data_IF_171354241001
#
_entry.id   IF_171354241001
#
_cell.length_a   1.000
_cell.length_b   1.000
_cell.length_c   1.000
_cell.angle_alpha   90.00
_cell.angle_beta   90.00
_cell.angle_gamma   90.00
#
_symmetry.space_group_name_H-M   'P 1'
#
loop_
_entity.id
_entity.type
_entity.pdbx_description
1 polymer ?
#
# COMPACT_ATOMS: atom_id res chain seq x y z
N UNK A 1 15.64 37.36 -30.68
CA UNK A 1 14.05 36.93 -30.31
C UNK A 1 14.16 35.50 -29.19
N UNK A 2 14.27 34.36 -29.90
CA UNK A 2 13.89 32.83 -29.75
C UNK A 2 14.64 33.01 -28.17
N UNK A 3 15.87 33.48 -27.32
CA UNK A 3 16.03 33.33 -25.74
C UNK A 3 15.03 33.48 -25.01
N UNK A 4 14.21 34.87 -25.40
CA UNK A 4 13.31 35.12 -24.56
C UNK A 4 12.43 34.54 -24.30
N UNK A 5 11.58 33.77 -25.59
CA UNK A 5 10.96 32.83 -25.19
C UNK A 5 10.76 31.49 -24.81
N UNK A 6 11.86 31.14 -24.99
CA UNK A 6 12.78 29.84 -23.58
C UNK A 6 12.83 30.50 -22.48
N UNK A 7 13.19 31.24 -22.40
CA UNK A 7 13.73 31.62 -20.55
C UNK A 7 11.73 31.90 -19.97
N UNK A 8 10.95 32.28 -20.70
CA UNK A 8 9.97 32.81 -20.00
C UNK A 8 9.26 30.83 -20.16
N UNK A 9 9.06 30.19 -21.11
CA UNK A 9 8.71 29.16 -20.93
C UNK A 9 9.06 28.03 -19.88
N UNK A 10 10.65 28.38 -19.54
CA UNK A 10 11.30 27.52 -18.66
C UNK A 10 10.92 27.63 -17.30
N UNK A 11 10.86 29.51 -16.89
CA UNK A 11 10.25 29.78 -15.75
C UNK A 11 8.65 29.47 -15.27
N UNK A 12 7.91 29.83 -16.47
CA UNK A 12 6.65 28.96 -16.36
C UNK A 12 6.36 28.05 -15.88
N UNK A 13 7.18 27.14 -16.78
CA UNK A 13 7.12 25.42 -15.84
C UNK A 13 7.25 25.19 -14.99
N UNK A 14 8.86 26.33 -14.20
CA UNK A 14 9.36 26.17 -13.22
C UNK A 14 8.06 26.44 -11.97
N UNK A 15 7.66 27.30 -11.94
CA UNK A 15 6.69 28.12 -11.83
C UNK A 15 5.72 27.49 -11.51
N UNK A 16 4.82 26.48 -12.68
CA UNK A 16 3.47 25.73 -12.54
C UNK A 16 4.29 24.50 -11.90
N UNK A 17 5.35 23.74 -11.85
CA UNK A 17 5.80 22.44 -11.29
C UNK A 17 5.80 22.83 -9.93
N UNK A 18 6.25 24.47 -9.52
CA UNK A 18 6.00 24.40 -7.97
C UNK A 18 4.92 25.17 -7.30
N UNK A 19 3.80 24.86 -8.07
CA UNK A 19 2.66 25.41 -7.72
C UNK A 19 1.96 24.03 -8.14
N UNK A 20 1.89 22.86 -8.57
CA UNK A 20 1.27 22.37 -8.27
C UNK A 20 1.49 20.99 -8.02
N UNK A 21 1.29 20.85 -6.94
CA UNK A 21 1.77 19.85 -5.76
C UNK A 21 0.84 19.02 -6.50
N UNK A 22 1.86 18.03 -6.90
CA UNK A 22 0.58 16.25 -7.28
C UNK A 22 0.32 15.79 -6.10
N UNK A 23 -1.28 15.49 -6.29
CA UNK A 23 -2.26 15.17 -5.23
C UNK A 23 -2.85 13.61 -5.46
N UNK A 24 -3.88 13.42 -4.31
CA UNK A 24 -4.41 11.95 -4.49
C UNK A 24 -3.09 10.80 -5.84
N UNK A 25 -2.08 10.20 -4.89
CA UNK A 25 -1.55 9.44 -5.42
C UNK A 25 -0.97 8.44 -4.31
N UNK A 26 -0.92 7.00 -4.69
CA UNK A 26 -0.29 6.33 -3.69
C UNK A 26 1.02 5.35 -4.21
N UNK A 27 2.08 5.29 -4.03
CA UNK A 27 3.64 4.45 -4.35
C UNK A 27 4.38 4.01 -3.23
N UNK A 28 5.05 2.94 -3.58
CA UNK A 28 5.91 1.97 -2.93
C UNK A 28 6.90 3.14 -2.99
N UNK A 29 7.79 3.20 -1.52
CA UNK A 29 8.34 3.17 -0.97
C UNK A 29 9.79 2.84 -1.86
N UNK A 30 11.11 3.65 -1.65
CA UNK A 30 12.18 3.39 -2.77
C UNK A 30 12.73 2.15 -1.55
N UNK A 31 13.18 1.06 -1.96
CA UNK A 31 13.93 0.34 -1.30
C UNK A 31 15.26 0.56 -0.91
N UNK A 32 15.93 1.54 -1.75
CA UNK A 32 16.97 2.13 -1.65
C UNK A 32 17.15 3.16 -1.09
N UNK A 33 16.08 3.69 -0.56
CA UNK A 33 16.32 5.04 0.28
C UNK A 33 17.05 5.05 1.72
N UNK A 34 17.45 5.98 1.79
CA UNK A 34 18.31 5.79 3.22
C UNK A 34 17.02 5.65 4.59
N UNK A 35 15.79 6.15 4.56
CA UNK A 35 14.61 5.98 5.52
C UNK A 35 14.28 4.21 4.92
N UNK A 36 14.58 3.65 4.45
CA UNK A 36 14.03 2.27 3.92
C UNK A 36 15.36 1.61 4.73
N UNK A 37 16.59 1.36 4.44
CA UNK A 37 17.50 1.53 5.20
C UNK A 37 17.88 1.63 6.55
N UNK A 38 17.22 2.55 6.72
CA UNK A 38 17.03 2.97 9.01
C UNK A 38 16.04 2.04 9.55
N UNK A 39 14.64 2.01 8.89
CA UNK A 39 13.84 1.16 8.93
C UNK A 39 14.16 -0.18 9.38
N UNK A 40 14.61 -0.85 7.82
CA UNK A 40 14.88 -2.05 7.88
C UNK A 40 15.90 -2.68 9.33
N UNK A 41 16.80 -1.91 9.55
CA UNK A 41 17.79 -2.12 10.89
C UNK A 41 16.65 -2.32 12.22
N UNK A 42 15.85 -1.40 11.90
CA UNK A 42 14.81 -1.43 13.36
C UNK A 42 13.61 -2.35 13.35
N UNK A 43 13.37 -2.65 12.45
CA UNK A 43 12.09 -3.66 12.10
C UNK A 43 12.74 -5.18 11.58
N UNK A 44 13.12 -6.15 12.13
CA UNK A 44 13.23 -7.33 11.69
C UNK A 44 12.59 -8.13 11.24
N UNK A 45 11.43 -7.57 10.89
CA UNK A 45 9.97 -8.76 9.88
C UNK A 45 10.57 -7.97 8.45
N UNK A 46 9.56 -8.66 7.81
CA UNK A 46 9.50 -8.03 6.48
C UNK A 46 8.59 -7.23 6.56
N UNK A 47 8.72 -6.10 5.78
CA UNK A 47 7.73 -5.45 5.57
C UNK A 47 7.49 -4.30 4.25
N UNK A 48 6.52 -3.98 3.80
CA UNK A 48 5.84 -3.01 2.99
C UNK A 48 5.96 -1.90 3.20
N UNK A 49 6.45 -0.81 2.73
CA UNK A 49 6.10 0.54 2.87
C UNK A 49 5.14 1.45 1.31
N UNK A 50 4.24 2.07 1.63
CA UNK A 50 3.35 3.07 0.42
C UNK A 50 3.41 4.47 1.21
N UNK A 51 3.91 4.99 0.89
CA UNK A 51 3.30 6.18 0.42
C UNK A 51 2.25 7.66 0.03
N UNK A 52 1.52 7.94 0.23
CA UNK A 52 0.45 8.76 -0.44
C UNK A 52 0.29 10.03 -0.02
N UNK A 53 -0.27 10.97 -1.07
CA UNK A 53 -0.63 11.99 -0.79
C UNK A 53 -1.69 12.15 -1.28
N UNK A 54 -3.10 13.02 -0.85
CA UNK A 54 -4.16 13.24 -0.68
C UNK A 54 -4.58 14.77 -0.37
N UNK A 55 -5.74 14.91 -1.24
CA UNK A 55 -6.57 16.35 -0.66
C UNK A 55 -7.43 15.89 0.32
N UNK A 56 -7.98 17.61 0.76
CA UNK A 56 -8.75 17.68 1.79
C UNK A 56 -10.14 16.76 1.75
N UNK A 57 -10.60 16.59 0.21
CA UNK A 57 -11.93 15.64 -0.13
C UNK A 57 -11.75 14.23 0.37
N UNK A 58 -10.53 13.96 0.75
CA UNK A 58 -10.52 12.63 1.25
C UNK A 58 -10.52 12.73 2.48
N UNK A 59 -11.21 12.01 3.43
CA UNK A 59 -11.60 12.16 4.92
C UNK A 59 -10.93 10.99 5.26
N UNK A 60 -11.07 9.57 4.89
CA UNK A 60 -10.97 8.32 5.25
C UNK A 60 -9.62 8.00 4.57
N UNK A 61 -9.62 6.91 5.27
CA UNK A 61 -8.38 5.10 4.32
C UNK A 61 -8.78 4.44 4.73
N UNK A 62 -9.91 3.42 3.87
CA UNK A 62 -9.86 1.88 4.31
C UNK A 62 -9.61 0.41 3.98
N UNK A 63 -8.62 0.16 4.44
CA UNK A 63 -7.89 -1.24 4.25
C UNK A 63 -8.70 -2.17 4.60
N UNK A 64 -8.37 -3.22 3.59
CA UNK A 64 -9.57 -3.95 3.26
C UNK A 64 -8.78 -5.67 2.98
N UNK A 65 -8.93 -6.42 3.42
CA UNK A 65 -8.70 -7.81 3.18
C UNK A 65 -9.52 -8.59 2.52
N UNK A 66 -9.41 -9.39 1.44
CA UNK A 66 -10.20 -10.27 0.45
C UNK A 66 -9.25 -11.65 0.67
N UNK A 67 -9.64 -12.82 0.88
CA UNK A 67 -9.28 -13.90 0.47
C UNK A 67 -10.41 -14.94 -0.67
N UNK A 68 -9.35 -15.60 -0.87
CA UNK A 68 -10.00 -16.48 -2.17
C UNK A 68 -8.80 -17.85 -1.60
N UNK A 69 -9.86 -18.60 -2.19
CA UNK A 69 -9.40 -20.08 -1.88
C UNK A 69 -10.01 -20.90 -2.88
N UNK A 70 -8.92 -21.42 -3.53
CA UNK A 70 -8.87 -22.11 -4.75
C UNK A 70 -9.31 -21.44 -6.01
N UNK A 71 -8.80 -20.17 -5.91
CA UNK A 71 -9.04 -19.06 -7.07
C UNK A 71 -10.42 -18.67 -7.13
N UNK A 72 -11.39 -19.00 -6.07
CA UNK A 72 -12.85 -18.45 -5.76
C UNK A 72 -12.63 -17.69 -4.63
N UNK A 73 -13.62 -16.50 -4.29
CA UNK A 73 -13.25 -15.05 -3.55
C UNK A 73 -14.25 -16.03 -2.15
N UNK A 74 -13.92 -15.89 -1.22
CA UNK A 74 -14.27 -16.54 0.22
C UNK A 74 -14.94 -15.76 0.78
N UNK A 75 -14.01 -14.63 1.38
CA UNK A 75 -14.80 -13.30 2.14
C UNK A 75 -13.80 -11.94 1.71
N UNK A 76 -14.63 -10.84 2.40
CA UNK A 76 -13.59 -9.36 2.19
C UNK A 76 -13.76 -8.58 3.53
N UNK A 77 -13.13 -8.28 4.28
CA UNK A 77 -13.07 -7.55 5.73
C UNK A 77 -12.27 -6.34 5.37
N UNK A 78 -12.90 -5.55 6.12
CA UNK A 78 -12.13 -4.07 6.97
C UNK A 78 -11.77 -4.54 7.61
N UNK A 79 -10.61 -4.45 7.66
CA UNK A 79 -8.89 -4.51 8.63
C UNK A 79 -8.91 -3.16 9.59
N UNK A 80 -8.69 -2.05 8.71
CA UNK A 80 -8.53 -0.89 9.19
C UNK A 80 -9.14 -0.06 8.75
N UNK A 81 -10.09 0.97 9.49
CA UNK A 81 -10.47 2.74 8.75
C UNK A 81 -9.68 3.95 9.64
N UNK A 82 -8.91 4.37 8.88
CA UNK A 82 -8.19 5.21 9.46
C UNK A 82 -9.00 6.58 8.94
N UNK A 83 -9.55 7.87 9.54
CA UNK A 83 -9.91 9.09 9.39
C UNK A 83 -8.74 10.33 9.59
N UNK A 84 -8.56 10.79 8.81
CA UNK A 84 -7.57 11.87 8.53
C UNK A 84 -7.96 13.25 9.06
N UNK A 85 -7.22 13.57 10.13
CA UNK A 85 -7.48 15.00 11.01
C UNK A 85 -7.18 16.14 10.02
N UNK A 86 -7.80 17.11 10.14
CA UNK A 86 -7.75 18.55 9.70
C UNK A 86 -6.66 19.14 9.91
N UNK A 87 -6.01 18.47 11.29
CA UNK A 87 -4.82 19.20 11.91
C UNK A 87 -3.36 18.86 11.12
N UNK A 88 -3.54 17.93 10.19
CA UNK A 88 -2.48 17.15 9.39
C UNK A 88 -2.64 17.59 8.05
N UNK A 89 -3.23 18.89 7.88
CA UNK A 89 -3.44 19.24 6.32
C UNK A 89 -1.94 19.85 6.60
N UNK A 90 -1.70 19.68 5.53
CA UNK A 90 -0.01 20.92 5.06
C UNK A 90 -0.93 22.27 4.89
N UNK A 91 -0.51 23.62 5.21
CA UNK A 91 -1.26 24.75 5.21
C UNK A 91 -0.47 25.23 3.70
N UNK A 92 0.65 25.03 3.49
CA UNK A 92 0.81 24.79 1.79
C UNK A 92 -0.06 24.55 0.38
N UNK A 93 -0.04 23.28 0.56
CA UNK A 93 -0.96 22.67 -0.26
C UNK A 93 -2.36 22.10 -0.28
N UNK A 94 -3.09 21.83 1.04
CA UNK A 94 -4.10 21.55 1.55
C UNK A 94 -4.35 19.75 1.09
N UNK A 95 -3.43 19.32 1.29
CA UNK A 95 -2.52 17.74 1.30
C UNK A 95 -2.25 17.07 2.47
N UNK A 96 -2.88 16.20 2.62
CA UNK A 96 -2.30 15.15 3.76
C UNK A 96 -1.26 13.87 3.19
N UNK A 97 0.14 14.22 3.52
CA UNK A 97 1.44 13.08 3.46
C UNK A 97 1.07 12.30 3.96
N UNK A 98 1.26 10.76 4.21
CA UNK A 98 1.14 9.67 5.12
C UNK A 98 1.75 7.90 4.62
N UNK A 99 1.69 7.56 5.10
CA UNK A 99 2.38 6.06 4.89
C UNK A 99 1.40 4.83 5.60
N UNK A 100 1.34 3.77 4.78
CA UNK A 100 0.75 2.49 5.04
C UNK A 100 2.11 1.57 5.36
N UNK A 101 2.65 0.87 6.34
CA UNK A 101 3.12 0.00 6.39
C UNK A 101 2.12 -1.13 6.22
N UNK A 102 2.59 -2.40 6.02
CA UNK A 102 1.84 -3.65 5.76
C UNK A 102 3.10 -4.47 6.31
N UNK A 103 3.29 -5.11 7.64
CA UNK A 103 4.16 -6.57 7.94
C UNK A 103 3.40 -7.86 8.03
N UNK A 104 4.32 -8.97 7.98
CA UNK A 104 3.82 -10.10 8.33
C UNK A 104 4.66 -10.44 9.96
N UNK A 105 3.93 -10.17 11.13
CA UNK A 105 3.88 -11.04 12.32
C UNK A 105 4.10 -12.60 12.18
N UNK A 106 4.99 -13.42 11.91
CA UNK A 106 5.55 -14.42 12.47
C UNK A 106 6.02 -15.08 14.01
N UNK A 107 4.70 -15.18 14.94
CA UNK A 107 5.44 -15.49 16.18
C UNK A 107 5.85 -17.17 16.27
N UNK A 108 6.94 -17.09 16.83
CA UNK A 108 7.77 -18.61 16.35
C UNK A 108 7.12 -19.45 17.38
N UNK A 109 6.72 -19.43 18.11
CA UNK A 109 5.66 -20.10 19.07
C UNK A 109 3.98 -20.03 18.91
N UNK A 110 3.59 -18.93 17.34
CA UNK A 110 2.55 -19.69 17.23
C UNK A 110 2.44 -20.40 15.65
N UNK A 111 1.51 -21.17 15.20
CA UNK A 111 1.55 -21.66 13.74
C UNK A 111 0.86 -20.38 12.83
N UNK A 112 0.33 -19.26 13.29
CA UNK A 112 -0.53 -18.39 12.33
C UNK A 112 0.22 -17.24 11.44
N UNK A 113 0.04 -16.91 10.63
CA UNK A 113 0.59 -16.11 9.87
C UNK A 113 -0.49 -14.55 10.42
N UNK A 114 -0.08 -13.41 11.06
CA UNK A 114 -0.92 -12.62 11.19
C UNK A 114 -0.15 -11.36 10.09
N UNK A 115 -0.92 -10.64 9.70
CA UNK A 115 -0.88 -9.44 8.96
C UNK A 115 -1.03 -7.98 9.89
N UNK A 116 -0.34 -6.68 10.07
CA UNK A 116 -0.14 -5.78 10.59
C UNK A 116 -0.41 -4.78 9.67
N UNK A 117 -1.20 -3.89 10.02
CA UNK A 117 -1.10 -2.87 9.04
C UNK A 117 -1.33 -1.53 10.11
N UNK A 118 -0.42 -0.69 9.91
CA UNK A 118 -0.21 0.45 10.17
C UNK A 118 -0.39 1.99 9.58
N UNK A 119 -1.16 2.86 9.59
CA UNK A 119 -1.57 4.17 9.00
C UNK A 119 -1.47 5.36 10.44
N UNK A 120 -0.51 6.15 9.88
CA UNK A 120 -0.35 6.92 11.04
C UNK A 120 -0.30 6.92 12.63
N UNK A 121 0.56 5.83 12.67
CA UNK A 121 0.71 5.02 13.95
C UNK A 121 -1.27 4.72 14.81
N UNK A 122 -1.71 4.60 13.63
CA UNK A 122 -2.97 3.78 14.08
C UNK A 122 -2.46 2.04 13.65
N UNK A 123 -2.46 1.11 14.23
CA UNK A 123 -2.22 -0.51 14.12
C UNK A 123 -3.44 -1.23 13.94
N UNK A 124 -3.87 -2.55 13.32
CA UNK A 124 -4.91 -3.28 13.35
C UNK A 124 -3.92 -4.10 12.64
N UNK A 125 -4.10 -6.10 13.66
CA UNK A 125 -3.71 -6.79 13.04
C UNK A 125 -4.84 -7.92 12.43
N UNK A 126 -4.11 -8.67 11.56
CA UNK A 126 -5.19 -9.86 10.66
C UNK A 126 -5.01 -11.24 10.55
N UNK A 127 -5.16 -12.14 11.27
CA UNK A 127 -5.03 -13.59 11.28
C UNK A 127 -5.33 -13.89 10.56
N UNK A 128 -4.09 -14.73 9.24
CA UNK A 128 -4.80 -15.06 7.73
C UNK A 128 -5.25 -16.59 7.84
N UNK A 129 -4.83 -17.18 8.33
CA UNK A 129 -4.87 -19.02 8.04
C UNK A 129 -5.48 -19.16 9.73
N UNK A 130 -6.46 -20.15 9.78
CA UNK A 130 -6.59 -20.68 11.72
C UNK A 130 -6.98 -22.03 11.16
N UNK A 131 -6.13 -22.79 9.70
CA UNK A 131 -5.93 -23.88 9.87
C UNK A 131 -4.74 -24.20 10.25
N UNK A 132 -4.56 -25.84 10.88
CA UNK A 132 -3.05 -26.02 11.50
C UNK A 132 -3.02 -27.34 10.14
N UNK A 133 -2.74 -26.25 9.10
CA UNK A 133 -1.87 -27.11 7.93
C UNK A 133 -1.00 -26.56 7.37
N UNK A 134 0.10 -27.05 6.67
CA UNK A 134 1.69 -26.49 7.33
C UNK A 134 1.74 -26.16 5.73
N UNK A 135 1.33 -24.94 5.33
CA UNK A 135 1.52 -24.13 4.15
C UNK A 135 2.57 -23.07 3.99
N UNK A 136 3.18 -23.16 2.84
CA UNK A 136 4.63 -22.33 2.17
C UNK A 136 3.90 -20.83 1.55
N UNK A 137 4.28 -19.92 2.17
CA UNK A 137 3.69 -18.81 1.90
C UNK A 137 4.36 -17.58 1.22
N UNK A 138 3.39 -16.68 0.08
CA UNK A 138 4.85 -15.99 -0.59
C UNK A 138 3.90 -14.74 -0.59
N UNK A 139 4.87 -13.39 -0.43
CA UNK A 139 4.45 -12.09 -0.57
C UNK A 139 4.57 -11.61 -1.86
N UNK A 140 3.50 -11.17 -2.59
CA UNK A 140 3.97 -10.15 -3.47
C UNK A 140 3.35 -8.82 -3.35
N UNK A 141 4.34 -7.71 -3.06
CA UNK A 141 4.00 -6.74 -3.25
C UNK A 141 3.50 -6.06 -4.44
N UNK A 142 3.03 -5.18 -4.67
CA UNK A 142 2.65 -4.10 -5.73
C UNK A 142 4.54 -3.26 -5.67
N UNK A 143 4.78 -3.64 -6.93
CA UNK A 143 6.14 -2.63 -6.91
C UNK A 143 6.33 -1.37 -8.19
N UNK A 144 4.77 -1.72 -8.83
CA UNK A 144 4.73 -0.51 -9.49
C UNK A 144 5.89 -0.68 -10.99
N UNK A 145 5.16 -0.82 -11.75
CA UNK A 145 5.69 -0.26 -13.58
C UNK A 145 5.37 1.20 -13.54
N UNK A 146 4.44 1.53 -13.22
CA UNK A 146 4.14 3.06 -12.67
C UNK A 146 5.30 3.66 -11.22
N UNK A 147 5.54 4.92 -11.47
CA UNK A 147 6.25 5.52 -10.33
C UNK A 147 5.01 5.98 -8.86
N UNK A 148 3.63 6.17 -9.31
CA UNK A 148 2.49 5.93 -8.83
C UNK A 148 1.20 5.43 -9.03
N UNK A 149 0.42 5.14 -8.47
CA UNK A 149 -0.70 5.17 -8.90
C UNK A 149 -1.91 6.02 -8.43
N UNK A 150 -2.60 6.80 -8.99
CA UNK A 150 -4.44 7.41 -9.03
C UNK A 150 -4.72 7.38 -8.07
N UNK A 151 -5.11 8.22 -6.60
CA UNK A 151 -6.05 7.90 -5.86
C UNK A 151 -7.04 8.29 -6.78
N UNK A 152 -8.48 6.77 -7.36
CA UNK A 152 -9.81 8.41 -7.61
C UNK A 152 -10.57 7.45 -6.75
N UNK A 153 -11.40 8.63 -5.58
CA UNK A 153 -12.23 8.79 -4.69
C UNK A 153 -13.15 7.51 -4.69
N UNK A 154 -13.38 6.51 -3.76
CA UNK A 154 -14.35 4.93 -3.39
C UNK A 154 -13.76 4.02 -4.35
N UNK A 155 -12.26 4.17 -5.48
CA UNK A 155 -12.40 3.44 -5.97
C UNK A 155 -10.76 1.99 -5.17
N UNK A 156 -10.77 1.08 -5.07
CA UNK A 156 -9.99 0.15 -4.27
C UNK A 156 -8.62 -0.06 -5.39
N UNK A 157 -7.46 0.50 -4.47
CA UNK A 157 -6.13 0.18 -5.21
C UNK A 157 -5.55 -1.28 -4.26
N UNK A 158 -5.15 -2.47 -5.30
CA UNK A 158 -4.67 -3.50 -4.59
C UNK A 158 -2.87 -3.20 -4.52
N UNK A 159 -2.69 -3.57 -2.64
CA UNK A 159 -1.59 -2.74 -2.32
C UNK A 159 -0.37 -4.52 -2.64
N UNK A 160 -1.00 -5.50 -1.96
CA UNK A 160 -0.31 -6.60 -2.27
C UNK A 160 -0.91 -7.90 -2.01
N UNK A 161 -0.52 -8.99 -2.25
CA UNK A 161 -0.83 -10.86 -2.43
C UNK A 161 -0.21 -11.43 -1.66
N UNK A 162 -0.57 -12.12 -0.46
CA UNK A 162 -0.22 -13.19 -0.01
C UNK A 162 -0.36 -14.82 -0.35
N UNK A 163 0.16 -15.24 -1.24
CA UNK A 163 -0.59 -16.62 -1.57
C UNK A 163 0.30 -17.88 -0.78
N UNK A 164 -0.29 -18.80 -0.23
CA UNK A 164 -0.27 -20.16 0.35
C UNK A 164 -0.70 -21.69 -0.47
N UNK A 165 0.35 -22.53 -0.38
CA UNK A 165 -0.13 -23.64 -0.55
C UNK A 165 0.87 -24.87 -0.55
N UNK A 166 0.26 -25.97 -0.34
CA UNK A 166 0.97 -27.35 0.20
C UNK A 166 1.90 -27.77 -0.53
N UNK A 167 1.86 -28.31 -1.49
CA UNK A 167 3.37 -28.69 -2.54
C UNK A 167 3.49 -27.73 -3.67
N UNK A 168 2.75 -26.32 -3.89
CA UNK A 168 3.17 -25.57 -5.11
C UNK A 168 2.77 -24.40 -4.72
N UNK A 169 3.20 -23.27 -4.57
CA UNK A 169 2.60 -22.12 -4.36
C UNK A 169 3.10 -21.24 -6.01
N UNK A 170 1.84 -20.45 -6.49
CA UNK A 170 2.03 -19.39 -7.47
C UNK A 170 2.25 -18.25 -7.10
N UNK A 171 3.43 -17.48 -7.10
CA UNK A 171 3.61 -15.36 -6.77
C UNK A 171 3.06 -15.59 -7.71
N UNK A 172 1.44 -14.66 -7.14
CA UNK A 172 0.98 -13.90 -8.25
C UNK A 172 0.95 -12.40 -8.26
N UNK A 173 1.57 -11.35 -8.81
CA UNK A 173 1.37 -9.78 -8.22
C UNK A 173 0.22 -9.11 -8.51
N UNK A 174 -0.42 -8.18 -7.69
CA UNK A 174 -1.09 -7.37 -7.36
C UNK A 174 -1.67 -6.68 -9.06
N UNK A 175 -3.05 -7.12 -9.05
CA UNK A 175 -3.19 -6.40 -10.39
C UNK A 175 -3.56 -7.59 -11.71
N UNK A 176 -2.90 -8.54 -11.31
CA UNK A 176 -2.49 -9.67 -11.99
C UNK A 176 -4.33 -10.79 -11.89
N UNK A 177 -4.63 -11.70 -12.80
CA UNK A 177 -5.58 -12.57 -12.84
C UNK A 177 -5.16 -13.71 -11.33
N UNK A 178 -6.25 -14.16 -10.65
CA UNK A 178 -6.51 -14.83 -9.62
C UNK A 178 -6.06 -16.02 -9.87
N UNK A 179 -5.24 -16.65 -9.36
CA UNK A 179 -4.23 -18.37 -9.54
C UNK A 179 -5.41 -18.81 -8.60
N UNK A 180 -4.76 -20.36 -8.77
CA UNK A 180 -5.32 -21.46 -7.85
C UNK A 180 -4.66 -21.89 -6.86
N UNK A 181 -3.93 -21.39 -6.39
CA UNK A 181 -3.60 -21.59 -4.99
C UNK A 181 -4.44 -22.04 -3.93
N UNK A 182 -3.78 -22.33 -3.20
CA UNK A 182 -5.03 -23.14 -1.86
C UNK A 182 -5.42 -22.10 -1.07
N UNK A 183 -5.11 -20.86 -0.79
CA UNK A 183 -5.42 -19.93 -0.35
C UNK A 183 -4.91 -18.74 -0.94
N UNK A 184 -5.26 -17.17 -1.21
CA UNK A 184 -4.70 -16.47 -1.52
C UNK A 184 -5.08 -15.14 -0.80
N UNK A 185 -4.67 -13.59 -0.46
CA UNK A 185 -5.49 -13.04 0.49
C UNK A 185 -4.41 -11.50 -0.55
N UNK A 186 -5.68 -10.97 -0.68
CA UNK A 186 -5.33 -9.64 -1.52
C UNK A 186 -5.24 -8.53 -0.16
N UNK A 187 -4.26 -7.50 -0.12
CA UNK A 187 -4.90 -6.38 0.72
C UNK A 187 -4.88 -5.32 -0.08
N UNK A 188 -5.95 -4.32 0.30
CA UNK A 188 -6.24 -3.13 -0.73
C UNK A 188 -6.44 -1.95 0.05
N UNK A 189 -6.48 -1.16 -0.14
CA UNK A 189 -6.64 0.46 0.13
C UNK A 189 -7.61 0.80 -0.59
N UNK A 190 -8.84 1.45 -0.04
CA UNK A 190 -9.80 2.67 -0.82
C UNK A 190 -9.48 3.90 0.09
N UNK A 191 -9.84 4.93 -0.49
CA UNK A 191 -10.01 6.58 -0.08
C UNK A 191 -11.48 6.92 -0.31
N UNK A 192 -11.76 7.66 0.69
CA UNK A 192 -13.43 7.94 0.91
C UNK A 192 -13.77 9.73 1.60
#
# INVERSE_FOLDING_TARGET
MCICVAVTSLSGYLLWKRFHVETNYIEPFDENSAEMRILKLVDAGPFVLYKFSIDKNISQATVMITCYEKGEKKYKHDVMTYGFKSDNVSDRANTVDSVIKVSSENDSNEKNDWISVTVDGGKATFELIEDDVELTGYMCAWAGEKEHVDIVKGEEIELLRISYGMDHVEAIMPGASIGNNEYMYSLSVRFE
#
